data_IF_301328139984
#
_entry.id   IF_301328139984
#
_cell.length_a   1.000
_cell.length_b   1.000
_cell.length_c   1.000
_cell.angle_alpha   90.00
_cell.angle_beta   90.00
_cell.angle_gamma   90.00
#
_symmetry.space_group_name_H-M   'P 1'
#
loop_
_entity.id
_entity.type
_entity.pdbx_description
1 polymer ?
#
# COMPACT_ATOMS: atom_id res chain seq x y z
N UNK A 1 11.35 -2.38 2.26
CA UNK A 1 10.84 -1.10 2.78
C UNK A 1 12.07 -0.59 3.07
N UNK A 2 13.02 -0.33 3.41
CA UNK A 2 14.62 0.58 3.79
C UNK A 2 15.35 0.88 1.99
N UNK A 3 14.93 0.19 1.41
CA UNK A 3 16.15 0.31 0.36
C UNK A 3 15.42 0.08 -0.83
N UNK A 4 13.69 0.21 -1.02
CA UNK A 4 12.80 -0.10 -2.36
C UNK A 4 12.70 -1.67 -2.29
N UNK A 5 12.40 -1.86 -3.50
CA UNK A 5 12.12 -3.34 -4.07
C UNK A 5 13.42 -3.76 -4.38
N UNK A 6 13.25 -5.25 -3.60
CA UNK A 6 14.72 -6.22 -3.70
C UNK A 6 14.31 -7.02 -4.90
N UNK A 7 13.00 -7.56 -5.81
CA UNK A 7 12.85 -8.22 -6.49
C UNK A 7 11.59 -7.83 -6.91
N UNK A 8 11.43 -8.03 -8.44
CA UNK A 8 10.33 -7.44 -9.30
C UNK A 8 9.41 -8.99 -9.42
N UNK A 9 10.15 -9.97 -9.47
CA UNK A 9 9.57 -11.80 -9.70
C UNK A 9 9.55 -12.24 -8.81
N UNK A 10 9.96 -11.87 -7.18
CA UNK A 10 9.65 -12.59 -6.38
C UNK A 10 7.99 -12.65 -5.74
N UNK A 11 7.87 -13.51 -5.74
CA UNK A 11 6.23 -13.73 -4.77
C UNK A 11 6.17 -15.43 -3.79
N UNK A 12 5.00 -14.96 -3.08
CA UNK A 12 5.02 -16.38 -2.25
C UNK A 12 4.01 -16.72 -2.72
N UNK A 13 4.32 -18.32 -2.78
CA UNK A 13 3.81 -18.62 -4.22
C UNK A 13 2.21 -20.28 -2.90
N UNK A 14 1.90 -19.33 -1.72
CA UNK A 14 1.25 -20.34 -0.74
C UNK A 14 0.04 -19.26 -0.49
N UNK A 15 -0.98 -19.27 -0.21
CA UNK A 15 -2.26 -18.93 -0.21
C UNK A 15 -2.46 -18.73 1.71
N UNK A 16 -1.10 -19.39 2.33
CA UNK A 16 -1.10 -19.88 3.78
C UNK A 16 0.11 -19.22 4.35
N UNK A 17 -0.04 -18.85 5.60
CA UNK A 17 1.67 -18.79 6.08
C UNK A 17 1.72 -20.11 7.02
N UNK A 18 2.81 -20.35 7.03
CA UNK A 18 3.26 -21.57 7.91
C UNK A 18 2.74 -21.03 9.61
N UNK A 19 2.88 -22.65 10.24
CA UNK A 19 3.35 -22.23 11.94
C UNK A 19 4.32 -21.46 11.99
N UNK A 20 3.86 -20.49 13.43
CA UNK A 20 4.81 -20.11 13.67
C UNK A 20 6.15 -21.40 14.44
N UNK A 21 5.42 -22.47 15.00
CA UNK A 21 6.21 -23.80 15.29
C UNK A 21 6.98 -24.32 13.82
N UNK A 22 6.92 -23.97 12.93
CA UNK A 22 7.87 -24.48 11.76
C UNK A 22 8.51 -23.74 11.23
N UNK A 23 8.62 -22.11 11.83
CA UNK A 23 9.23 -21.39 11.50
C UNK A 23 10.90 -21.47 12.28
N UNK A 24 11.82 -22.60 11.68
CA UNK A 24 12.85 -22.90 12.71
C UNK A 24 14.07 -23.48 11.20
N UNK A 25 15.39 -22.71 11.90
CA UNK A 25 16.46 -23.02 11.23
C UNK A 25 16.86 -21.79 10.31
N UNK A 26 15.94 -20.19 10.88
CA UNK A 26 16.11 -19.30 9.74
C UNK A 26 17.66 -19.16 10.08
N UNK A 27 18.52 -18.67 10.97
CA UNK A 27 19.48 -17.90 11.03
C UNK A 27 20.60 -18.31 9.59
N UNK A 28 20.55 -19.38 9.39
CA UNK A 28 21.60 -20.17 8.29
C UNK A 28 21.20 -19.90 6.95
N UNK A 29 19.54 -19.30 6.93
CA UNK A 29 19.00 -19.33 5.43
C UNK A 29 19.44 -17.93 4.73
N UNK A 30 20.13 -18.44 3.89
CA UNK A 30 20.20 -17.40 3.08
C UNK A 30 19.22 -16.70 1.58
N UNK A 31 19.16 -15.53 1.76
CA UNK A 31 18.26 -14.97 0.83
C UNK A 31 18.75 -14.84 -0.42
N UNK A 32 18.29 -15.37 -1.35
CA UNK A 32 18.51 -15.26 -2.77
C UNK A 32 17.16 -14.50 -3.45
N UNK A 33 17.97 -13.63 -4.36
CA UNK A 33 16.59 -12.54 -5.00
C UNK A 33 17.15 -12.25 -6.17
N UNK A 34 17.05 -12.04 -7.48
CA UNK A 34 17.22 -11.86 -8.51
C UNK A 34 15.98 -10.26 -8.92
N UNK A 35 16.66 -9.63 -8.95
CA UNK A 35 16.11 -7.94 -9.29
C UNK A 35 14.88 -7.77 -10.08
N UNK A 36 15.05 -8.29 -10.88
CA UNK A 36 13.95 -8.72 -12.58
C UNK A 36 13.78 -7.64 -12.62
N UNK A 37 12.78 -7.21 -13.33
CA UNK A 37 12.30 -6.24 -14.06
C UNK A 37 10.63 -5.84 -13.38
N UNK A 38 10.29 -4.85 -13.43
CA UNK A 38 8.89 -4.44 -13.96
C UNK A 38 8.05 -5.06 -14.98
N UNK A 39 6.53 -5.37 -14.80
CA UNK A 39 6.01 -5.75 -16.00
C UNK A 39 5.58 -4.53 -17.21
N UNK A 40 5.66 -4.69 -18.04
CA UNK A 40 5.18 -3.97 -19.00
C UNK A 40 3.85 -3.36 -19.04
N UNK A 41 3.24 -2.44 -18.90
CA UNK A 41 2.09 -1.99 -18.60
C UNK A 41 1.03 -3.00 -18.96
N UNK A 42 0.79 -3.01 -20.65
CA UNK A 42 -0.15 -3.78 -20.78
C UNK A 42 -0.13 -5.34 -20.26
N UNK A 43 0.76 -5.93 -19.92
CA UNK A 43 1.23 -7.42 -19.44
C UNK A 43 0.91 -7.48 -18.12
N UNK A 44 0.76 -6.14 -17.39
CA UNK A 44 0.41 -6.46 -16.08
C UNK A 44 -0.86 -5.98 -15.83
N UNK A 45 -1.48 -5.29 -16.91
CA UNK A 45 -3.02 -5.44 -16.78
C UNK A 45 -3.34 -6.71 -16.77
N UNK A 46 -2.59 -7.54 -18.00
CA UNK A 46 -3.30 -9.10 -18.21
C UNK A 46 -2.72 -10.02 -16.63
N UNK A 47 -2.08 -9.22 -16.01
CA UNK A 47 -1.72 -10.28 -15.10
C UNK A 47 -3.06 -10.32 -13.65
N UNK A 48 -3.30 -9.02 -13.48
CA UNK A 48 -4.09 -8.23 -12.50
C UNK A 48 -5.79 -8.28 -13.15
N UNK A 49 -5.94 -8.12 -14.40
CA UNK A 49 -7.61 -8.04 -14.25
C UNK A 49 -8.19 -9.08 -14.40
N UNK A 50 -9.87 -9.47 -14.06
CA UNK A 50 -10.36 -10.62 -14.47
C UNK A 50 -10.83 -10.25 -15.59
N UNK A 51 -11.68 -11.84 -16.60
CA UNK A 51 -11.83 -11.75 -18.01
C UNK A 51 -12.76 -10.97 -18.10
N UNK A 52 -14.07 -10.38 -17.21
CA UNK A 52 -14.91 -9.64 -17.01
C UNK A 52 -14.49 -8.05 -17.26
N UNK A 53 -13.40 -7.78 -17.22
CA UNK A 53 -12.67 -6.58 -17.33
C UNK A 53 -11.59 -6.65 -18.75
N UNK A 54 -12.26 -7.34 -19.84
CA UNK A 54 -11.18 -7.64 -20.91
C UNK A 54 -11.26 -6.48 -21.63
N UNK A 55 -12.23 -5.12 -21.67
CA UNK A 55 -12.75 -3.98 -22.20
C UNK A 55 -11.57 -3.20 -21.86
N UNK A 56 -10.80 -3.72 -20.80
CA UNK A 56 -9.35 -2.46 -20.43
C UNK A 56 -8.35 -2.57 -21.04
N UNK A 57 -8.26 -4.25 -21.87
CA UNK A 57 -7.06 -4.27 -22.46
C UNK A 57 -7.32 -4.13 -23.82
N UNK A 58 -6.05 -3.46 -24.71
CA UNK A 58 -6.31 -3.91 -25.89
C UNK A 58 -7.15 -4.47 -26.79
N UNK A 59 -8.07 -4.60 -27.87
CA UNK A 59 -8.75 -5.54 -28.63
C UNK A 59 -7.78 -6.91 -28.82
N UNK A 60 -6.43 -6.85 -28.86
CA UNK A 60 -5.83 -7.95 -29.23
C UNK A 60 -5.64 -8.62 -28.29
N UNK A 61 -5.49 -8.04 -27.42
CA UNK A 61 -5.00 -9.15 -25.78
C UNK A 61 -6.68 -9.76 -25.52
N UNK A 62 -7.25 -9.00 -25.65
CA UNK A 62 -8.87 -9.70 -24.94
C UNK A 62 -8.84 -11.41 -25.46
N UNK A 63 -8.56 -11.96 -26.26
CA UNK A 63 -8.36 -13.85 -26.56
C UNK A 63 -7.64 -14.50 -25.62
N UNK A 64 -6.75 -13.41 -25.08
CA UNK A 64 -5.60 -14.43 -24.21
C UNK A 64 -6.32 -14.58 -22.31
N UNK A 65 -7.29 -13.57 -22.35
CA UNK A 65 -8.42 -14.13 -21.04
C UNK A 65 -9.97 -14.60 -21.43
N UNK A 66 -10.08 -14.68 -22.60
CA UNK A 66 -11.55 -15.02 -23.16
C UNK A 66 -11.68 -15.99 -23.91
N UNK A 67 -10.48 -16.91 -24.83
CA UNK A 67 -10.42 -17.84 -25.95
C UNK A 67 -10.23 -19.35 -25.29
N UNK A 68 -10.81 -20.26 -24.96
CA UNK A 68 -10.13 -21.30 -24.18
C UNK A 68 -9.19 -21.81 -25.09
N UNK A 69 -8.78 -21.48 -26.44
CA UNK A 69 -7.46 -22.12 -26.98
C UNK A 69 -6.03 -21.35 -26.94
N UNK A 70 -6.36 -20.17 -25.50
CA UNK A 70 -5.70 -19.31 -25.46
C UNK A 70 -4.38 -20.08 -24.62
N UNK A 71 -3.02 -20.25 -24.76
CA UNK A 71 -2.29 -20.70 -23.71
C UNK A 71 -2.26 -19.98 -22.24
N UNK A 72 -2.90 -19.23 -21.95
CA UNK A 72 -3.33 -18.99 -20.46
C UNK A 72 -4.34 -18.62 -20.22
N UNK A 73 -5.13 -19.47 -20.64
CA UNK A 73 -7.11 -19.43 -20.29
C UNK A 73 -7.12 -20.05 -18.78
N UNK A 74 -6.24 -20.80 -18.25
CA UNK A 74 -5.82 -21.41 -16.84
C UNK A 74 -6.23 -20.57 -16.07
N UNK A 75 -5.28 -19.64 -16.71
CA UNK A 75 -5.12 -17.88 -15.35
C UNK A 75 -6.19 -16.89 -15.23
N UNK A 76 -7.54 -17.15 -16.11
CA UNK A 76 -8.07 -16.39 -16.20
C UNK A 76 -9.81 -17.51 -15.65
N UNK A 77 -9.74 -17.51 -14.45
CA UNK A 77 -11.25 -18.61 -14.42
C UNK A 77 -12.49 -17.70 -14.16
N UNK A 78 -13.41 -18.17 -14.94
CA UNK A 78 -14.53 -17.30 -14.53
C UNK A 78 -15.38 -17.60 -13.36
N UNK A 79 -15.40 -18.08 -12.42
CA UNK A 79 -15.33 -17.87 -10.93
C UNK A 79 -14.41 -18.92 -9.94
N UNK A 80 -13.82 -18.44 -8.69
CA UNK A 80 -12.72 -18.72 -8.00
C UNK A 80 -13.29 -19.47 -6.46
N UNK A 81 -12.87 -19.96 -5.49
CA UNK A 81 -13.50 -20.04 -4.29
C UNK A 81 -13.09 -19.17 -3.61
N UNK A 82 -13.53 -18.71 -2.33
CA UNK A 82 -13.38 -17.94 -1.29
C UNK A 82 -13.52 -18.69 -0.12
N UNK A 83 -12.12 -18.74 0.37
CA UNK A 83 -12.00 -19.25 1.63
C UNK A 83 -11.94 -18.34 2.90
N UNK A 84 -13.29 -18.52 3.81
CA UNK A 84 -13.29 -17.41 4.98
C UNK A 84 -11.97 -17.81 5.61
N UNK A 85 -11.54 -18.91 6.43
CA UNK A 85 -10.22 -19.07 7.16
C UNK A 85 -10.70 -18.23 8.64
N UNK A 86 -11.88 -19.11 9.01
CA UNK A 86 -12.34 -18.08 10.52
C UNK A 86 -12.69 -16.71 10.37
N UNK A 87 -12.32 -16.00 9.26
CA UNK A 87 -13.05 -14.71 9.09
C UNK A 87 -14.46 -14.55 9.11
N UNK A 88 -15.20 -13.16 9.21
CA UNK A 88 -16.49 -13.11 9.57
C UNK A 88 -17.04 -12.40 8.29
N UNK A 89 -15.99 -11.64 7.24
CA UNK A 89 -16.37 -10.49 5.98
C UNK A 89 -15.82 -11.45 4.71
N UNK A 90 -16.77 -11.29 3.71
CA UNK A 90 -16.52 -11.87 2.51
C UNK A 90 -15.06 -11.10 2.05
N UNK A 91 -14.69 -9.36 2.06
CA UNK A 91 -13.65 -9.30 1.93
C UNK A 91 -11.99 -9.45 2.37
N UNK A 92 -12.79 -10.19 3.82
CA UNK A 92 -11.40 -11.00 4.38
C UNK A 92 -10.92 -12.20 4.12
N UNK A 93 -12.26 -12.97 3.31
CA UNK A 93 -11.58 -14.24 3.06
C UNK A 93 -10.74 -14.27 1.79
N UNK A 94 -9.50 -15.50 1.42
CA UNK A 94 -8.79 -15.89 0.85
C UNK A 94 -9.10 -16.21 -0.48
N UNK A 95 -8.60 -15.47 -1.27
CA UNK A 95 -9.37 -15.38 -3.21
C UNK A 95 -8.40 -16.93 -3.25
N UNK A 96 -8.82 -17.92 -3.66
CA UNK A 96 -8.26 -19.30 -4.35
C UNK A 96 -8.47 -18.62 -5.61
N UNK A 97 -6.91 -18.37 -6.27
CA UNK A 97 -6.88 -18.13 -7.44
C UNK A 97 -5.58 -18.64 -8.25
N UNK A 98 -5.36 -19.42 -9.32
CA UNK A 98 -4.18 -19.58 -9.65
C UNK A 98 -3.42 -18.63 -10.01
N UNK A 99 -2.00 -19.02 -9.52
CA UNK A 99 -1.30 -18.34 -9.61
C UNK A 99 -0.61 -18.17 -10.82
N UNK A 100 -0.47 -17.26 -11.66
CA UNK A 100 0.05 -16.83 -12.88
C UNK A 100 1.33 -16.90 -13.48
N UNK A 101 1.70 -17.92 -14.10
CA UNK A 101 3.11 -18.31 -15.06
C UNK A 101 3.30 -17.01 -15.58
N UNK A 102 4.08 -16.11 -14.86
CA UNK A 102 5.18 -15.14 -15.91
C UNK A 102 5.81 -15.52 -16.99
N UNK A 103 6.14 -16.35 -17.22
CA UNK A 103 7.21 -16.68 -18.74
C UNK A 103 6.24 -16.75 -19.45
N UNK A 104 5.15 -17.76 -19.33
CA UNK A 104 3.91 -18.56 -20.19
C UNK A 104 3.02 -16.91 -20.42
N UNK A 105 2.68 -15.75 -19.57
CA UNK A 105 2.06 -14.54 -19.97
C UNK A 105 2.82 -13.88 -20.70
N UNK A 106 3.96 -13.71 -20.82
CA UNK A 106 4.79 -12.63 -21.19
C UNK A 106 5.07 -12.97 -22.72
N UNK A 107 5.62 -14.62 -22.97
CA UNK A 107 5.62 -15.22 -24.47
C UNK A 107 4.29 -14.98 -24.84
N UNK A 108 2.88 -15.34 -24.38
CA UNK A 108 1.47 -15.00 -24.93
C UNK A 108 1.71 -13.41 -25.58
N UNK A 109 1.89 -12.50 -24.67
CA UNK A 109 1.91 -11.57 -25.00
C UNK A 109 2.77 -11.16 -26.72
N UNK A 110 4.08 -11.55 -26.01
CA UNK A 110 5.19 -11.21 -27.21
C UNK A 110 4.58 -12.03 -28.45
N UNK A 111 3.93 -12.68 -28.60
CA UNK A 111 3.47 -13.40 -30.06
C UNK A 111 2.23 -12.66 -30.49
N UNK A 112 1.79 -11.70 -30.33
CA UNK A 112 0.62 -11.01 -30.99
C UNK A 112 0.93 -9.67 -31.63
N UNK A 113 1.16 -9.85 -32.67
CA UNK A 113 1.77 -8.56 -33.58
C UNK A 113 2.01 -6.80 -33.36
N UNK A 114 2.48 -6.80 -32.64
CA UNK A 114 2.31 -5.22 -32.44
C UNK A 114 1.66 -3.98 -33.32
N UNK A 115 1.39 -4.93 -34.89
CA UNK A 115 1.05 -3.82 -36.02
C UNK A 115 -0.48 -3.80 -35.04
N UNK A 116 -0.95 -5.07 -34.34
CA UNK A 116 -2.69 -5.04 -34.34
C UNK A 116 -2.71 -3.94 -32.66
N UNK A 117 -2.14 -3.11 -32.18
CA UNK A 117 -1.97 -2.28 -31.24
C UNK A 117 -2.20 -1.04 -32.24
N UNK A 118 -3.07 0.08 -31.39
CA UNK A 118 -2.96 1.19 -32.00
C UNK A 118 -1.80 2.20 -31.42
N UNK A 119 -1.71 2.99 -32.10
CA UNK A 119 0.09 4.05 -31.78
C UNK A 119 -0.34 4.46 -30.07
N UNK A 120 -1.63 4.67 -29.52
CA UNK A 120 -1.62 5.56 -28.40
C UNK A 120 -1.26 4.17 -27.20
N UNK A 121 -1.42 3.02 -27.73
CA UNK A 121 -1.65 1.70 -26.52
C UNK A 121 0.04 0.81 -27.04
N UNK A 122 1.01 1.21 -27.80
CA UNK A 122 2.51 1.43 -27.84
C UNK A 122 2.90 2.38 -26.80
N UNK A 123 2.19 3.38 -27.14
CA UNK A 123 3.00 4.63 -26.39
C UNK A 123 2.86 4.38 -24.86
N UNK A 124 1.95 3.91 -24.67
CA UNK A 124 1.63 3.99 -22.90
C UNK A 124 1.67 2.35 -22.64
N UNK A 125 2.93 1.51 -23.53
CA UNK A 125 3.22 0.61 -22.74
C UNK A 125 4.68 0.56 -22.35
N UNK A 126 5.33 1.69 -22.38
CA UNK A 126 6.53 1.74 -22.22
C UNK A 126 6.47 2.33 -20.59
N UNK A 127 7.58 2.47 -19.93
CA UNK A 127 7.97 3.19 -19.03
C UNK A 127 7.98 4.18 -19.24
N UNK A 128 6.99 5.19 -18.24
CA UNK A 128 7.32 6.74 -18.35
C UNK A 128 8.62 7.22 -17.93
N UNK A 129 8.64 8.63 -18.05
CA UNK A 129 9.77 9.29 -16.87
C UNK A 129 8.51 10.56 -16.17
N UNK A 130 9.53 11.14 -15.05
CA UNK A 130 9.14 12.24 -13.77
C UNK A 130 8.70 13.09 -14.84
N UNK A 131 8.03 14.00 -14.72
CA UNK A 131 7.97 15.29 -15.54
C UNK A 131 7.85 16.43 -14.07
N UNK A 132 8.94 17.53 -14.22
CA UNK A 132 8.72 18.22 -13.01
C UNK A 132 8.51 19.87 -13.71
N UNK A 133 7.32 20.21 -12.60
CA UNK A 133 6.76 21.79 -13.60
C UNK A 133 7.17 22.81 -12.57
N UNK A 134 7.95 23.94 -12.91
CA UNK A 134 8.47 24.92 -12.67
C UNK A 134 7.38 26.26 -13.06
N UNK A 135 6.54 27.14 -11.84
CA UNK A 135 6.30 28.64 -12.40
C UNK A 135 6.71 29.02 -13.00
N UNK A 136 6.46 29.37 -14.09
CA UNK A 136 7.32 30.76 -14.79
C UNK A 136 7.71 31.83 -14.11
N UNK A 137 9.23 32.65 -13.32
CA UNK A 137 9.22 33.49 -13.60
C UNK A 137 8.07 34.88 -13.70
N UNK A 138 8.35 35.35 -12.94
CA UNK A 138 7.21 36.19 -12.74
C UNK A 138 5.65 36.60 -12.57
N UNK A 139 5.69 34.73 -12.61
CA UNK A 139 3.89 34.34 -12.67
C UNK A 139 3.51 33.70 -10.94
N UNK A 140 4.92 33.30 -10.72
CA UNK A 140 4.60 33.00 -9.02
C UNK A 140 3.87 34.45 -8.48
N UNK A 141 2.75 34.08 -7.13
CA UNK A 141 2.56 35.53 -6.59
C UNK A 141 3.47 35.53 -5.73
N UNK A 142 4.16 36.85 -5.66
CA UNK A 142 5.40 37.32 -5.11
C UNK A 142 5.62 36.49 -3.83
N UNK A 143 6.49 35.71 -3.86
CA UNK A 143 7.37 34.82 -2.95
C UNK A 143 7.70 35.67 -1.93
N UNK A 144 6.53 36.01 -1.01
CA UNK A 144 7.13 36.42 0.00
C UNK A 144 8.47 35.58 0.93
N UNK A 145 9.48 36.40 0.70
CA UNK A 145 10.78 35.38 0.86
C UNK A 145 10.38 34.73 2.14
N UNK A 146 11.33 33.59 1.85
CA UNK A 146 11.40 32.77 2.99
C UNK A 146 12.11 33.02 4.41
N UNK A 147 12.33 34.34 4.41
CA UNK A 147 12.93 34.95 5.69
C UNK A 147 11.74 35.83 6.27
N UNK A 148 9.85 36.33 5.44
CA UNK A 148 9.31 36.52 5.72
C UNK A 148 8.00 35.89 6.14
N UNK A 149 8.38 34.34 6.22
CA UNK A 149 7.78 33.34 6.87
C UNK A 149 8.60 32.66 7.53
N UNK A 150 9.63 33.61 8.35
CA UNK A 150 10.26 32.97 9.86
C UNK A 150 9.33 33.56 10.95
N UNK A 151 8.30 33.86 10.94
CA UNK A 151 7.34 33.96 11.95
C UNK A 151 6.71 32.77 11.49
N UNK A 152 7.32 31.91 11.98
CA UNK A 152 6.51 30.37 12.20
C UNK A 152 5.45 30.49 13.36
N UNK A 153 5.09 31.41 13.80
CA UNK A 153 4.12 32.31 15.13
C UNK A 153 2.24 32.26 14.71
N UNK A 154 2.26 32.05 13.62
CA UNK A 154 0.35 31.93 13.11
C UNK A 154 0.13 31.41 12.25
N UNK A 155 0.23 30.04 12.21
CA UNK A 155 -0.66 28.98 11.71
C UNK A 155 -0.97 27.80 12.67
N UNK A 156 -0.46 27.47 13.67
CA UNK A 156 -1.25 26.46 13.99
C UNK A 156 -2.61 26.79 14.53
N UNK A 157 -3.83 25.62 14.64
CA UNK A 157 -4.51 25.96 15.91
C UNK A 157 -4.39 25.54 16.69
N UNK A 158 -3.35 26.07 17.35
CA UNK A 158 -3.26 25.68 19.04
C UNK A 158 -4.47 25.79 19.61
N UNK A 159 -5.25 24.93 19.51
CA UNK A 159 -5.81 25.05 20.98
C UNK A 159 -4.61 24.81 21.80
N UNK A 160 -3.97 25.51 23.08
CA UNK A 160 -2.66 25.35 23.60
C UNK A 160 -3.20 23.46 24.02
N UNK A 161 -2.02 22.89 23.76
CA UNK A 161 -1.94 21.62 24.05
C UNK A 161 -1.58 21.08 25.42
N UNK A 162 -3.01 21.06 26.18
CA UNK A 162 -2.61 20.62 27.23
C UNK A 162 -1.81 20.38 28.07
N UNK A 163 -0.26 21.45 28.78
CA UNK A 163 0.84 20.45 29.48
C UNK A 163 0.06 18.96 30.10
N UNK A 164 -1.00 19.13 30.43
CA UNK A 164 -1.28 17.24 31.36
C UNK A 164 -1.04 16.19 30.30
N UNK A 165 -1.57 16.76 29.40
CA UNK A 165 -1.71 15.54 28.13
C UNK A 165 -0.38 14.90 27.30
N UNK A 166 0.84 15.87 27.64
CA UNK A 166 2.08 15.39 27.55
C UNK A 166 2.61 14.97 28.68
N UNK A 167 2.06 14.50 30.18
CA UNK A 167 2.52 13.82 30.76
C UNK A 167 2.59 12.34 30.77
N UNK A 168 3.28 11.40 31.44
CA UNK A 168 3.52 9.87 31.20
C UNK A 168 2.25 9.87 31.98
N UNK A 169 1.45 8.35 31.83
CA UNK A 169 0.09 7.54 32.42
C UNK A 169 1.03 7.61 34.08
N UNK A 170 2.51 7.19 34.29
CA UNK A 170 2.72 7.31 35.62
C UNK A 170 2.68 8.35 36.40
N UNK A 171 3.59 9.27 35.71
CA UNK A 171 3.43 10.66 36.43
C UNK A 171 1.97 11.75 36.58
N UNK A 172 1.15 11.31 35.73
CA UNK A 172 -0.42 11.86 36.40
C UNK A 172 -0.59 11.27 37.44
N UNK A 173 -0.59 9.59 37.73
CA UNK A 173 -1.03 9.12 38.69
C UNK A 173 -0.44 9.38 39.67
N UNK A 174 0.64 9.66 39.95
CA UNK A 174 1.43 10.58 41.09
C UNK A 174 1.60 11.67 41.55
N UNK A 175 0.93 12.43 40.45
CA UNK A 175 0.34 14.19 40.68
C UNK A 175 -1.10 13.69 41.41
N UNK A 176 -1.80 12.84 40.76
CA UNK A 176 -2.83 13.05 41.81
C UNK A 176 -3.30 11.98 42.74
N UNK A 177 -1.89 11.01 42.87
CA UNK A 177 -1.94 10.86 44.67
C UNK A 177 -1.67 11.62 45.50
N UNK A 178 -0.92 12.46 45.28
CA UNK A 178 -0.13 13.98 46.17
C UNK A 178 -1.43 14.84 45.95
N UNK A 179 -2.47 14.61 45.39
CA UNK A 179 -3.47 15.37 45.81
C UNK A 179 -4.80 14.56 46.29
N UNK A 180 -4.38 13.60 46.90
CA UNK A 180 -5.63 12.76 47.70
C UNK A 180 -6.57 11.99 46.21
N UNK A 181 -6.21 12.24 44.94
CA UNK A 181 -7.31 11.54 44.11
C UNK A 181 -6.96 10.18 43.62
N UNK A 182 -8.19 9.58 42.83
CA UNK A 182 -8.34 8.29 42.55
C UNK A 182 -6.76 8.42 40.94
N UNK A 183 -6.60 7.27 40.82
CA UNK A 183 -5.36 6.79 40.21
C UNK A 183 -5.86 6.32 38.78
N UNK A 184 -6.81 5.25 39.11
CA UNK A 184 -7.67 4.40 38.06
C UNK A 184 -8.08 5.17 37.07
N UNK A 185 -8.59 4.63 35.72
CA UNK A 185 -8.27 5.10 34.50
C UNK A 185 -7.51 4.80 33.32
N UNK A 186 -7.66 5.37 31.68
CA UNK A 186 -7.36 5.53 30.84
C UNK A 186 -6.84 6.69 30.76
N UNK A 187 -5.79 7.39 29.93
CA UNK A 187 -4.50 8.88 30.39
C UNK A 187 -5.51 10.25 30.10
N UNK A 188 -6.65 9.97 29.49
CA UNK A 188 -7.42 10.83 29.26
C UNK A 188 -8.50 11.04 30.27
N UNK A 189 -9.12 10.45 30.63
CA UNK A 189 -9.71 10.41 32.00
C UNK A 189 -8.84 11.00 33.09
N UNK A 190 -7.58 10.15 33.44
CA UNK A 190 -6.86 10.74 34.55
C UNK A 190 -6.24 12.10 34.15
N UNK A 191 -5.99 13.30 32.89
CA UNK A 191 -5.97 14.28 32.63
C UNK A 191 -6.68 14.91 33.00
N UNK A 192 -7.60 14.87 32.90
CA UNK A 192 -9.45 15.50 33.04
C UNK A 192 -9.52 15.44 34.94
N UNK A 193 -9.08 14.53 35.12
CA UNK A 193 -9.31 14.46 36.44
C UNK A 193 -8.38 15.52 37.60
N UNK A 194 -7.11 15.21 36.92
CA UNK A 194 -5.67 16.04 37.45
C UNK A 194 -6.00 17.91 37.29
N UNK A 195 -7.16 18.01 35.99
CA UNK A 195 -7.14 19.12 35.43
C UNK A 195 -8.08 19.73 36.63
N UNK A 196 -9.12 19.06 36.72
CA UNK A 196 -10.27 19.58 37.69
C UNK A 196 -9.81 19.78 39.52
N UNK A 197 -9.02 19.16 39.42
CA UNK A 197 -8.04 19.24 41.36
C UNK A 197 -7.42 20.29 40.90
N UNK A 198 -6.86 20.66 39.78
CA UNK A 198 -5.56 22.02 39.89
C UNK A 198 -6.73 23.30 39.75
N UNK A 199 -7.81 22.91 38.81
CA UNK A 199 -8.72 24.26 38.96
C UNK A 199 -9.38 24.46 39.80
N UNK A 200 -9.70 23.72 41.22
CA UNK A 200 -10.17 23.81 42.40
C UNK A 200 -9.31 24.35 43.55
N UNK A 201 -8.15 24.26 43.64
CA UNK A 201 -7.11 24.74 44.56
C UNK A 201 -6.86 26.31 44.10
#
# INVERSE_FOLDING_TARGET
YHEGCCSWDWYYPDFYAPLATDLKGLPDYEIKLDYGKPFPPLAQLLSVLPPQSAQLVPDAYRGLMLDPTSPVFDAFPAGFELDANGKRQEWEAIALLPFIDERRLLQAVANIDESELSQAERERNILGQDIFYRPKAGTAPAVVEAAELADESEFEPETPADPLTKLRVAELRERLDAVGASTLGKKSELVERLRAELDAS
#
